data_IF_302426612759
#
_entry.id   IF_302426612759
#
_cell.length_a   1.000
_cell.length_b   1.000
_cell.length_c   1.000
_cell.angle_alpha   90.00
_cell.angle_beta   90.00
_cell.angle_gamma   90.00
#
_symmetry.space_group_name_H-M   'P 1'
#
loop_
_entity.id
_entity.type
_entity.pdbx_description
1 polymer ?
#
# COMPACT_ATOMS: atom_id res chain seq x y z
N UNK A 1 15.81 -12.70 -21.64
CA UNK A 1 16.27 -11.64 -20.61
C UNK A 1 14.77 -11.07 -20.31
N UNK A 2 14.48 -11.97 -19.11
CA UNK A 2 12.99 -11.58 -18.33
C UNK A 2 13.50 -10.62 -17.39
N UNK A 3 12.47 -9.36 -17.16
CA UNK A 3 12.81 -8.33 -16.84
C UNK A 3 12.36 -8.34 -15.23
N UNK A 4 12.81 -8.89 -14.54
CA UNK A 4 13.34 -9.05 -13.40
C UNK A 4 14.10 -8.42 -12.56
N UNK A 5 13.82 -6.77 -12.02
CA UNK A 5 14.55 -6.37 -11.43
C UNK A 5 15.11 -5.23 -11.77
N UNK A 6 14.11 -4.53 -12.73
CA UNK A 6 13.97 -2.95 -12.75
C UNK A 6 14.20 -2.08 -11.68
N UNK A 7 14.96 -0.87 -11.51
CA UNK A 7 15.26 0.00 -10.41
C UNK A 7 14.26 0.19 -10.39
N UNK A 8 13.56 0.53 -11.16
CA UNK A 8 11.86 1.20 -11.03
C UNK A 8 11.28 0.98 -10.17
N UNK A 9 11.25 -0.97 -9.66
CA UNK A 9 10.17 -1.25 -9.21
C UNK A 9 10.56 -1.33 -7.72
N UNK A 10 11.49 -0.92 -7.45
CA UNK A 10 12.68 -1.45 -6.62
C UNK A 10 12.06 0.74 -5.27
N UNK A 11 12.54 1.38 -6.68
CA UNK A 11 12.57 3.12 -5.95
C UNK A 11 11.00 2.71 -4.83
N UNK A 12 10.09 2.51 -5.87
CA UNK A 12 8.84 2.25 -5.05
C UNK A 12 8.76 1.84 -3.98
N UNK A 13 9.07 0.49 -3.86
CA UNK A 13 9.04 -0.36 -2.10
C UNK A 13 9.80 0.37 -1.48
N UNK A 14 11.20 0.86 -2.04
CA UNK A 14 12.37 1.84 -1.07
C UNK A 14 11.38 2.64 -0.49
N UNK A 15 10.91 3.81 -1.33
CA UNK A 15 9.96 4.98 -0.86
C UNK A 15 8.75 4.84 0.34
N UNK A 16 8.19 3.56 -0.34
CA UNK A 16 7.29 3.69 0.76
C UNK A 16 7.99 2.65 2.36
N UNK A 17 9.41 1.77 2.65
CA UNK A 17 9.38 1.13 3.35
C UNK A 17 10.30 2.97 3.96
N UNK A 18 11.03 3.67 3.70
CA UNK A 18 11.42 4.57 4.01
C UNK A 18 10.47 5.68 4.91
N UNK A 19 9.36 5.58 4.11
CA UNK A 19 7.75 6.55 5.02
C UNK A 19 7.55 5.60 6.24
N UNK A 20 7.14 4.21 6.39
CA UNK A 20 6.58 3.76 6.65
C UNK A 20 7.65 3.42 8.82
N UNK A 21 8.94 3.74 8.28
CA UNK A 21 9.85 4.22 8.94
C UNK A 21 9.98 5.05 9.72
N UNK A 22 10.48 6.12 9.11
CA UNK A 22 10.94 7.41 9.33
C UNK A 22 8.86 7.74 10.42
N UNK A 23 7.82 7.76 9.80
CA UNK A 23 6.66 8.31 10.18
C UNK A 23 6.09 7.40 11.17
N UNK A 24 6.21 6.01 11.40
CA UNK A 24 5.60 5.10 12.46
C UNK A 24 6.99 4.51 13.25
N UNK A 25 7.64 3.65 12.69
CA UNK A 25 8.85 2.95 13.88
C UNK A 25 9.93 3.83 14.08
N UNK A 26 9.99 5.03 13.75
CA UNK A 26 11.17 5.90 14.78
C UNK A 26 10.51 6.50 15.37
N UNK A 27 9.20 6.73 15.58
CA UNK A 27 8.61 7.87 16.26
C UNK A 27 7.91 7.24 17.90
N UNK A 28 7.30 5.66 17.19
CA UNK A 28 6.83 5.15 18.42
C UNK A 28 7.88 3.61 18.98
N UNK A 29 7.69 3.96 20.05
CA UNK A 29 8.02 2.83 21.21
C UNK A 29 6.80 2.05 20.96
N UNK A 30 7.17 0.55 20.85
CA UNK A 30 5.82 -0.32 21.15
C UNK A 30 6.28 -1.47 22.26
N UNK A 31 5.30 -1.88 22.93
CA UNK A 31 5.43 -2.48 24.15
C UNK A 31 5.52 -3.91 23.86
N UNK A 32 5.20 -4.53 22.71
CA UNK A 32 5.20 -5.99 22.01
C UNK A 32 4.95 -5.88 20.43
N UNK A 33 5.35 -7.30 20.41
CA UNK A 33 4.78 -7.17 18.54
C UNK A 33 3.49 -7.66 18.20
N UNK A 34 2.63 -7.69 19.01
CA UNK A 34 0.91 -7.49 18.70
C UNK A 34 0.86 -6.03 18.49
N UNK A 35 1.29 -4.89 19.08
CA UNK A 35 0.75 -3.23 18.97
C UNK A 35 1.68 -3.39 17.74
N UNK A 36 3.18 -3.62 17.49
CA UNK A 36 3.70 -3.26 16.15
C UNK A 36 2.81 -3.93 15.03
N UNK A 37 2.23 -4.64 15.15
CA UNK A 37 1.63 -5.40 14.05
C UNK A 37 0.32 -4.62 13.60
N UNK A 38 -0.46 -4.44 14.20
CA UNK A 38 -1.08 -3.34 14.50
C UNK A 38 -1.33 -2.25 14.15
N UNK A 39 -0.47 -1.41 14.45
CA UNK A 39 -0.23 0.02 14.14
C UNK A 39 0.94 -0.02 12.88
N UNK A 40 1.05 -1.10 12.25
CA UNK A 40 1.75 -0.92 10.94
C UNK A 40 0.69 -1.29 10.03
N UNK A 41 -0.38 -2.14 10.47
CA UNK A 41 -1.75 -2.18 9.89
C UNK A 41 -2.35 -1.11 9.72
N UNK A 42 -2.93 -0.43 9.90
CA UNK A 42 -3.29 0.92 10.23
C UNK A 42 -2.45 1.92 9.65
N UNK A 43 -0.88 1.86 10.12
CA UNK A 43 -0.37 2.85 8.98
C UNK A 43 -0.72 2.44 7.47
N UNK A 44 -0.70 0.96 7.55
CA UNK A 44 -0.90 0.71 6.02
C UNK A 44 -2.23 0.63 5.07
N UNK A 45 -3.18 1.06 6.34
CA UNK A 45 -4.46 1.50 5.67
C UNK A 45 -4.67 2.91 5.60
N UNK A 46 -4.46 4.16 6.17
CA UNK A 46 -4.11 5.46 6.13
C UNK A 46 -3.25 5.54 4.63
N UNK A 47 -1.64 5.11 4.67
CA UNK A 47 -1.09 4.79 3.05
C UNK A 47 -2.15 4.74 2.22
N UNK A 48 -3.00 3.65 1.84
CA UNK A 48 -3.49 2.78 0.70
C UNK A 48 -5.04 4.19 0.40
N UNK A 49 -5.34 4.16 1.77
CA UNK A 49 -7.05 5.01 1.50
C UNK A 49 -7.12 6.41 1.79
N UNK A 50 -5.66 7.12 2.38
CA UNK A 50 -5.99 8.26 2.55
C UNK A 50 -4.76 9.32 2.17
N UNK A 51 -3.66 9.09 2.20
CA UNK A 51 -2.61 9.55 1.73
C UNK A 51 -2.80 9.75 -0.19
N UNK A 52 -2.63 11.10 -0.03
CA UNK A 52 -2.56 11.57 -1.54
C UNK A 52 -1.15 11.28 -2.21
N UNK A 53 -0.43 10.54 -2.85
CA UNK A 53 0.45 11.03 -3.79
C UNK A 53 0.75 11.58 -4.76
N UNK A 54 1.73 12.22 -4.58
CA UNK A 54 2.45 13.15 -6.01
C UNK A 54 2.68 12.46 -7.15
N UNK A 55 3.18 11.50 -7.26
CA UNK A 55 3.74 10.45 -8.47
C UNK A 55 2.16 9.81 -9.12
N UNK A 56 1.23 10.00 -8.19
CA UNK A 56 -0.02 9.55 -8.65
C UNK A 56 -1.25 10.20 -9.24
N UNK A 57 -0.50 11.37 -9.33
CA UNK A 57 -1.49 13.04 -9.43
C UNK A 57 -2.49 13.22 -8.39
N UNK A 58 -1.93 12.72 -7.05
CA UNK A 58 -2.59 13.37 -5.83
C UNK A 58 -3.85 12.00 -5.72
N UNK A 59 -3.84 11.41 -6.27
CA UNK A 59 -4.36 9.79 -6.05
C UNK A 59 -3.82 9.19 -5.13
N UNK A 60 -4.87 8.65 -4.35
CA UNK A 60 -4.51 7.14 -3.44
C UNK A 60 -4.31 6.12 -4.04
N UNK A 61 -3.30 5.29 -3.70
CA UNK A 61 -3.14 3.70 -3.88
C UNK A 61 -4.02 2.92 -4.41
N UNK A 62 -4.98 2.96 -3.78
CA UNK A 62 -6.64 2.11 -3.47
C UNK A 62 -6.95 2.99 -5.33
N UNK A 63 -7.30 4.18 -4.74
CA UNK A 63 -7.95 4.96 -6.09
C UNK A 63 -7.28 4.38 -7.79
N UNK A 64 -6.08 4.12 -7.38
CA UNK A 64 -5.17 4.28 -9.01
C UNK A 64 -5.78 2.53 -8.89
N UNK A 65 -5.41 1.96 -7.81
CA UNK A 65 -5.95 0.54 -8.00
C UNK A 65 -7.04 0.09 -8.73
N UNK A 66 -8.23 0.39 -7.78
CA UNK A 66 -9.79 0.53 -8.60
C UNK A 66 -9.98 0.57 -10.32
N UNK A 67 -9.03 1.83 -10.53
CA UNK A 67 -9.37 2.41 -11.58
C UNK A 67 -8.81 1.63 -12.74
N UNK A 68 -7.80 0.94 -12.31
CA UNK A 68 -7.31 0.15 -13.21
C UNK A 68 -7.79 -1.18 -13.40
N UNK A 69 -8.42 -2.02 -12.18
CA UNK A 69 -9.69 -2.34 -12.64
C UNK A 69 -10.75 -2.84 -12.89
N UNK A 70 -11.55 -1.07 -12.98
CA UNK A 70 -12.42 -0.95 -13.87
C UNK A 70 -11.87 -0.59 -15.54
N UNK A 71 -10.65 -0.66 -15.69
CA UNK A 71 -10.43 -0.20 -17.02
C UNK A 71 -9.98 -1.15 -17.78
N UNK A 72 -10.07 -2.45 -16.69
CA UNK A 72 -9.87 -4.29 -17.03
C UNK A 72 -10.86 -4.77 -17.17
N UNK A 73 -12.20 -3.90 -17.23
CA UNK A 73 -13.69 -4.77 -17.04
C UNK A 73 -13.62 -5.60 -16.24
N UNK A 74 -13.54 -6.05 -14.90
CA UNK A 74 -13.53 -6.93 -14.01
C UNK A 74 -14.51 -6.06 -13.36
N UNK A 75 -15.79 -7.45 -12.83
CA UNK A 75 -16.92 -6.89 -12.58
C UNK A 75 -16.88 -6.79 -10.52
N UNK A 76 -17.85 -6.30 -10.13
CA UNK A 76 -17.97 -6.15 -8.90
C UNK A 76 -17.88 -7.10 -7.90
N UNK A 77 -18.49 -8.40 -8.32
CA UNK A 77 -17.91 -9.09 -7.77
C UNK A 77 -16.19 -9.84 -7.33
N UNK A 78 -15.57 -9.60 -8.18
CA UNK A 78 -14.30 -9.78 -8.19
C UNK A 78 -12.98 -8.33 -7.34
N UNK A 79 -13.47 -7.23 -7.44
CA UNK A 79 -13.34 -6.19 -6.88
C UNK A 79 -13.25 -6.67 -5.30
N UNK A 80 -14.87 -7.02 -5.11
CA UNK A 80 -14.80 -7.62 -3.28
C UNK A 80 -13.93 -8.61 -2.74
N UNK A 81 -13.50 -9.71 -4.05
CA UNK A 81 -12.29 -10.64 -3.67
C UNK A 81 -11.04 -10.47 -3.68
N UNK A 82 -10.66 -9.10 -4.45
CA UNK A 82 -9.53 -8.41 -4.33
C UNK A 82 -9.18 -7.80 -2.54
N UNK A 83 -10.41 -7.03 -2.29
CA UNK A 83 -10.43 -6.27 -1.29
C UNK A 83 -10.39 -7.56 -0.05
N UNK A 84 -10.80 -8.33 -0.13
CA UNK A 84 -10.98 -9.22 1.01
C UNK A 84 -9.77 -9.85 1.22
N UNK A 85 -8.72 -10.33 0.24
CA UNK A 85 -7.49 -10.78 -0.17
C UNK A 85 -6.38 -9.58 0.31
N UNK A 86 -6.93 -8.20 -0.12
CA UNK A 86 -5.46 -7.13 0.62
C UNK A 86 -5.87 -6.71 2.31
N UNK A 87 -7.46 -7.38 2.72
CA UNK A 87 -7.57 -7.32 4.19
C UNK A 87 -6.84 -8.55 4.70
N UNK A 88 -6.29 -9.89 4.20
CA UNK A 88 -5.59 -10.93 4.63
C UNK A 88 -4.34 -10.72 5.11
N UNK A 89 -3.83 -9.66 4.25
CA UNK A 89 -2.49 -9.58 4.76
C UNK A 89 -1.71 -8.34 5.87
#
# INVERSE_FOLDING_TARGET
MDGRGRCHDNIFIERLWRSLKYELIYIKAFENGQELTQEVREWFNWYNQTRPHQGLNYSTPNQVYCDSLKKKGLNHNEELILEQKSERI
#
